data_IF_917656241146
#
_entry.id   IF_917656241146
#
_cell.length_a   1.000
_cell.length_b   1.000
_cell.length_c   1.000
_cell.angle_alpha   90.00
_cell.angle_beta   90.00
_cell.angle_gamma   90.00
#
_symmetry.space_group_name_H-M   'P 1'
#
loop_
_entity.id
_entity.type
_entity.pdbx_description
1 polymer ?
#
# COMPACT_ATOMS: atom_id res chain seq x y z
N UNK A 1 -21.14 -23.83 -50.49
CA UNK A 1 -21.63 -23.69 -48.98
C UNK A 1 -20.20 -23.61 -48.18
N UNK A 2 -19.41 -22.82 -47.81
CA UNK A 2 -17.81 -22.40 -47.33
C UNK A 2 -17.75 -22.35 -46.48
N UNK A 3 -16.89 -23.77 -45.93
CA UNK A 3 -15.86 -24.17 -44.26
C UNK A 3 -15.18 -22.83 -43.77
N UNK A 4 -15.15 -22.01 -44.56
CA UNK A 4 -14.18 -20.75 -44.21
C UNK A 4 -15.38 -19.71 -43.69
N UNK A 5 -16.35 -19.84 -43.62
CA UNK A 5 -17.17 -18.91 -43.22
C UNK A 5 -17.42 -18.74 -42.10
N UNK A 6 -17.23 -20.26 -41.41
CA UNK A 6 -17.74 -20.99 -40.21
C UNK A 6 -16.67 -20.76 -39.05
N UNK A 7 -15.36 -20.65 -39.64
CA UNK A 7 -14.44 -20.30 -38.86
C UNK A 7 -14.34 -18.92 -38.24
N UNK A 8 -14.48 -17.57 -39.25
CA UNK A 8 -14.38 -16.41 -38.41
C UNK A 8 -15.80 -15.87 -37.85
N UNK A 9 -16.96 -16.62 -37.56
CA UNK A 9 -18.51 -16.30 -36.93
C UNK A 9 -17.60 -16.79 -35.62
N UNK A 10 -16.75 -17.85 -35.13
CA UNK A 10 -16.26 -18.69 -34.20
C UNK A 10 -15.81 -17.75 -33.05
N UNK A 11 -14.77 -17.03 -33.95
CA UNK A 11 -13.57 -16.10 -33.29
C UNK A 11 -14.11 -14.61 -32.41
N UNK A 12 -15.39 -14.02 -33.53
CA UNK A 12 -15.80 -13.15 -33.49
C UNK A 12 -16.86 -13.59 -32.20
N UNK A 13 -17.21 -14.34 -32.04
CA UNK A 13 -18.27 -14.66 -30.53
C UNK A 13 -17.10 -14.97 -29.26
N UNK A 14 -16.19 -15.74 -29.42
CA UNK A 14 -15.54 -16.19 -28.51
C UNK A 14 -14.97 -14.59 -28.05
N UNK A 15 -14.25 -13.55 -28.94
CA UNK A 15 -14.02 -12.31 -28.25
C UNK A 15 -14.65 -11.41 -28.24
N UNK A 16 -16.10 -11.37 -28.75
CA UNK A 16 -17.12 -10.58 -28.71
C UNK A 16 -17.78 -10.59 -27.49
N UNK A 17 -17.66 -10.96 -26.13
CA UNK A 17 -18.03 -11.13 -25.22
C UNK A 17 -17.08 -10.41 -23.76
N UNK A 18 -15.84 -9.95 -23.79
CA UNK A 18 -14.50 -9.76 -23.61
C UNK A 18 -15.09 -8.08 -23.09
N UNK A 19 -15.51 -7.16 -24.00
CA UNK A 19 -15.86 -6.01 -23.63
C UNK A 19 -17.01 -5.55 -22.55
N UNK A 20 -17.94 -6.52 -23.16
CA UNK A 20 -19.09 -6.32 -22.46
C UNK A 20 -18.70 -7.03 -20.52
N UNK A 21 -18.09 -8.02 -20.59
CA UNK A 21 -17.58 -7.90 -19.22
C UNK A 21 -16.36 -7.34 -18.78
N UNK A 22 -15.69 -6.87 -19.25
CA UNK A 22 -15.12 -5.43 -18.78
C UNK A 22 -16.02 -4.16 -18.60
N UNK A 23 -17.10 -3.90 -19.00
CA UNK A 23 -17.88 -3.14 -18.59
C UNK A 23 -18.56 -3.16 -17.80
N UNK A 24 -18.91 -4.64 -16.77
CA UNK A 24 -19.59 -4.39 -15.69
C UNK A 24 -19.26 -3.89 -14.58
N UNK A 25 -20.47 -2.69 -14.53
CA UNK A 25 -20.84 -2.07 -13.15
C UNK A 25 -21.12 -3.26 -11.64
N UNK A 26 -19.55 -3.22 -11.29
CA UNK A 26 -19.73 -4.63 -10.04
C UNK A 26 -20.14 -3.59 -8.34
N UNK A 27 -20.08 -1.92 -8.56
CA UNK A 27 -20.32 -1.33 -7.78
C UNK A 27 -20.42 0.12 -8.13
N UNK A 28 -21.65 0.86 -7.66
CA UNK A 28 -20.97 3.03 -7.61
C UNK A 28 -20.87 3.13 -6.48
N UNK A 29 -19.80 3.73 -6.59
CA UNK A 29 -19.19 4.57 -5.77
C UNK A 29 -18.93 5.81 -5.84
N UNK A 30 -19.88 6.95 -5.24
CA UNK A 30 -20.08 8.52 -5.29
C UNK A 30 -20.61 8.64 -7.44
N UNK A 31 -21.20 7.56 -7.57
CA UNK A 31 -21.61 8.58 -9.02
C UNK A 31 -20.75 7.95 -9.82
N UNK A 32 -19.64 7.56 -10.18
CA UNK A 32 -18.93 6.81 -10.80
C UNK A 32 -19.20 5.34 -10.73
N UNK A 33 -19.50 4.62 -11.91
CA UNK A 33 -18.82 3.28 -12.04
C UNK A 33 -17.82 2.81 -11.89
N UNK A 34 -17.64 1.99 -10.45
CA UNK A 34 -16.72 1.43 -10.12
C UNK A 34 -16.27 -0.22 -11.36
N UNK A 35 -15.96 -0.10 -12.84
CA UNK A 35 -16.30 -1.27 -13.39
C UNK A 35 -15.03 -2.12 -13.54
N UNK A 36 -15.29 -3.68 -13.33
CA UNK A 36 -14.00 -4.57 -13.42
C UNK A 36 -12.83 -4.13 -13.86
N UNK A 37 -12.88 -3.73 -15.21
CA UNK A 37 -11.39 -3.46 -15.44
C UNK A 37 -10.71 -2.39 -14.08
N UNK A 38 -11.33 -1.50 -13.36
CA UNK A 38 -10.27 -1.28 -12.25
C UNK A 38 -9.85 -1.42 -11.44
N UNK A 39 -10.67 -2.52 -10.86
CA UNK A 39 -10.44 -3.60 -9.51
C UNK A 39 -8.87 -4.57 -10.61
N UNK A 40 -8.68 -5.04 -11.67
CA UNK A 40 -8.39 -5.43 -12.23
C UNK A 40 -6.96 -4.75 -12.45
N UNK A 41 -7.12 -3.49 -13.08
CA UNK A 41 -5.57 -2.31 -12.72
C UNK A 41 -5.13 -2.08 -11.86
N UNK A 42 -6.08 -1.98 -10.45
CA UNK A 42 -5.79 -1.82 -8.84
C UNK A 42 -5.08 -3.32 -8.54
N UNK A 43 -5.75 -4.27 -8.40
CA UNK A 43 -4.71 -5.66 -9.01
C UNK A 43 -2.75 -5.47 -8.90
N UNK A 44 -3.06 -5.16 -10.42
CA UNK A 44 -1.77 -5.04 -10.89
C UNK A 44 -0.73 -4.03 -10.51
N UNK A 45 -1.51 -3.03 -10.11
CA UNK A 45 -0.59 -1.26 -9.85
C UNK A 45 0.04 -2.39 -8.03
N UNK A 46 -1.25 -2.77 -7.28
CA UNK A 46 -0.48 -3.27 -5.85
C UNK A 46 0.45 -4.59 -6.11
N UNK A 47 0.20 -5.70 -7.06
CA UNK A 47 1.45 -6.49 -7.55
C UNK A 47 2.59 -5.79 -7.74
N UNK A 48 2.61 -4.90 -8.96
CA UNK A 48 3.87 -4.53 -9.30
C UNK A 48 4.42 -3.46 -8.05
N UNK A 49 3.30 -2.61 -7.55
CA UNK A 49 3.52 -1.99 -6.16
C UNK A 49 4.27 -2.70 -5.08
N UNK A 50 3.92 -3.53 -4.93
CA UNK A 50 4.48 -4.75 -3.35
C UNK A 50 6.05 -4.91 -4.14
N UNK A 51 6.34 -5.21 -5.42
CA UNK A 51 7.70 -5.69 -5.69
C UNK A 51 8.64 -4.69 -5.84
N UNK A 52 8.12 -3.10 -5.87
CA UNK A 52 9.00 -1.85 -5.56
C UNK A 52 9.46 -1.31 -4.42
N UNK A 53 8.02 -1.64 -3.30
CA UNK A 53 8.21 -1.45 -2.16
C UNK A 53 8.98 -1.90 -1.62
N UNK A 54 9.16 -3.49 -1.97
CA UNK A 54 10.23 -4.58 -1.26
C UNK A 54 11.71 -4.25 -1.55
N UNK A 55 11.09 -4.05 -3.04
CA UNK A 55 13.36 -3.26 -3.55
C UNK A 55 13.26 -2.00 -3.06
N UNK A 56 12.90 -1.14 -2.65
CA UNK A 56 13.30 0.15 -2.27
C UNK A 56 13.01 -0.12 -0.68
N UNK A 57 12.65 -0.76 -0.12
CA UNK A 57 12.64 -0.51 1.48
C UNK A 57 14.11 -1.48 2.00
N UNK A 58 14.71 -2.42 1.17
CA UNK A 58 15.68 -3.36 1.35
C UNK A 58 16.97 -1.85 1.17
N UNK A 59 16.96 -1.44 -0.19
CA UNK A 59 17.68 -0.53 -0.52
C UNK A 59 18.30 0.73 0.68
N UNK A 60 16.62 0.97 1.30
CA UNK A 60 16.85 2.09 1.86
C UNK A 60 17.63 0.97 3.17
N UNK A 61 16.97 0.42 4.10
CA UNK A 61 17.92 -0.45 4.81
C UNK A 61 19.47 -0.75 4.61
N UNK A 62 19.47 -1.37 3.58
CA UNK A 62 20.95 -2.16 2.97
C UNK A 62 21.62 -0.19 3.27
N UNK A 63 21.56 0.84 2.74
CA UNK A 63 22.30 2.04 2.60
C UNK A 63 22.38 2.65 3.64
N UNK A 64 21.08 2.85 4.63
CA UNK A 64 21.05 4.08 5.53
C UNK A 64 21.53 3.17 7.12
N UNK A 65 21.13 2.07 7.30
CA UNK A 65 21.20 0.83 8.42
C UNK A 65 22.29 0.88 8.08
N UNK A 66 22.90 0.61 7.70
CA UNK A 66 24.91 -0.18 7.52
C UNK A 66 25.56 0.98 7.65
N UNK A 67 25.51 2.23 8.05
CA UNK A 67 26.04 3.22 8.49
C UNK A 67 25.47 3.30 10.28
N UNK A 68 25.10 2.66 10.42
CA UNK A 68 24.46 2.46 11.70
C UNK A 68 25.04 1.32 12.44
N UNK A 69 25.74 1.36 13.79
CA UNK A 69 26.25 -0.04 14.08
C UNK A 69 25.21 -0.59 14.70
N UNK A 70 24.29 -0.93 14.03
CA UNK A 70 23.16 -1.56 14.86
C UNK A 70 23.01 -3.55 14.46
N UNK A 71 22.57 -4.11 15.62
CA UNK A 71 22.46 -5.45 15.16
C UNK A 71 21.86 -5.62 14.14
N UNK A 72 22.18 -6.95 13.44
CA UNK A 72 21.52 -7.56 12.52
C UNK A 72 20.01 -7.90 12.10
N UNK A 73 19.47 -7.67 13.52
CA UNK A 73 17.98 -8.56 13.93
C UNK A 73 17.80 -6.90 14.13
N UNK A 74 18.10 -5.82 14.77
CA UNK A 74 17.45 -4.59 15.05
C UNK A 74 17.09 -3.89 13.03
N UNK A 75 18.19 -4.27 12.42
CA UNK A 75 18.08 -3.96 10.71
C UNK A 75 16.97 -4.71 10.28
N UNK A 76 16.77 -5.80 10.27
CA UNK A 76 15.66 -6.26 9.93
C UNK A 76 14.16 -6.20 10.55
N UNK A 77 13.91 -5.97 11.45
CA UNK A 77 12.73 -5.07 12.45
C UNK A 77 12.69 -4.20 11.29
N UNK A 78 13.25 -3.15 11.67
CA UNK A 78 12.86 -1.50 10.57
C UNK A 78 12.90 -1.83 9.04
N UNK A 79 13.72 -2.46 8.59
CA UNK A 79 13.45 -3.42 7.03
C UNK A 79 11.85 -3.56 7.34
N UNK A 80 11.45 -4.05 7.94
CA UNK A 80 10.32 -4.75 8.10
C UNK A 80 9.09 -3.61 8.48
N UNK A 81 8.83 -2.81 9.16
CA UNK A 81 8.17 -1.28 9.84
C UNK A 81 8.84 -0.45 7.84
N UNK A 82 9.16 0.02 7.87
CA UNK A 82 9.79 0.55 6.44
C UNK A 82 8.45 0.41 5.45
N UNK A 83 9.03 -1.51 5.14
CA UNK A 83 8.19 -1.79 4.09
C UNK A 83 7.26 -1.96 4.18
N UNK A 84 6.04 -2.07 5.39
CA UNK A 84 4.85 -2.41 6.16
C UNK A 84 4.03 -0.27 5.82
N UNK A 85 4.68 0.67 6.11
CA UNK A 85 4.66 1.64 6.01
C UNK A 85 4.22 1.71 3.98
N UNK A 86 5.49 2.13 3.90
CA UNK A 86 5.35 1.65 2.33
C UNK A 86 4.12 1.16 1.55
N UNK A 87 3.90 -0.57 1.96
CA UNK A 87 2.87 -0.86 1.63
C UNK A 87 1.25 -0.28 1.62
N UNK A 88 0.98 0.22 3.21
CA UNK A 88 0.23 1.14 3.34
C UNK A 88 -0.25 2.28 2.53
N UNK A 89 1.30 3.31 2.10
CA UNK A 89 1.13 4.04 1.42
C UNK A 89 0.58 4.11 -0.25
N UNK A 90 1.15 2.85 -0.79
CA UNK A 90 0.99 2.08 -1.55
C UNK A 90 -0.74 1.70 -2.21
N UNK A 91 -1.07 0.98 -1.00
CA UNK A 91 -2.50 0.83 -0.89
C UNK A 91 -3.28 1.94 -0.92
N UNK A 92 -3.05 2.85 -0.29
CA UNK A 92 -4.12 3.61 -0.19
C UNK A 92 -3.99 4.81 -1.82
N UNK A 93 -2.73 4.97 -2.08
CA UNK A 93 -2.72 5.73 -3.83
C UNK A 93 -3.28 5.03 -4.64
N UNK A 94 -3.48 3.36 -4.46
CA UNK A 94 -4.08 2.37 -5.62
C UNK A 94 -6.01 2.97 -5.37
N UNK A 95 -6.16 2.86 -4.02
CA UNK A 95 -7.54 3.09 -3.10
C UNK A 95 -8.30 4.46 -4.25
N UNK A 96 -7.33 5.76 -4.40
CA UNK A 96 -7.31 6.92 -4.51
C UNK A 96 -7.68 6.79 -6.09
N UNK A 97 -6.62 5.82 -6.70
CA UNK A 97 -6.54 6.03 -8.46
C UNK A 97 -8.45 5.39 -8.88
N UNK A 98 -8.91 4.26 -7.55
CA UNK A 98 -9.75 3.65 -8.15
C UNK A 98 -11.26 4.34 -7.68
N UNK A 99 -10.89 5.70 -7.14
CA UNK A 99 -12.31 6.50 -6.73
C UNK A 99 -12.62 5.82 -5.05
N UNK A 100 -12.14 5.00 -4.76
CA UNK A 100 -12.71 4.34 -3.70
C UNK A 100 -12.21 5.41 -2.26
N UNK A 101 -13.22 5.52 -2.00
CA UNK A 101 -13.17 6.72 -0.56
C UNK A 101 -12.27 6.29 0.76
N UNK A 102 -10.99 6.89 0.78
CA UNK A 102 -10.13 6.86 1.60
C UNK A 102 -10.43 7.23 2.86
N UNK A 103 -11.56 7.69 2.85
CA UNK A 103 -11.95 8.44 4.65
C UNK A 103 -11.77 7.31 6.11
N UNK A 104 -12.66 6.12 5.39
CA UNK A 104 -12.51 4.73 6.60
C UNK A 104 -11.25 5.04 7.29
N UNK A 105 -10.38 4.58 6.20
CA UNK A 105 -8.70 4.28 6.14
C UNK A 105 -8.04 5.37 7.16
N UNK A 106 -8.04 6.54 6.62
CA UNK A 106 -7.81 8.07 7.58
C UNK A 106 -8.31 7.92 8.96
N UNK A 107 -9.61 7.75 9.32
CA UNK A 107 -10.46 7.91 10.64
C UNK A 107 -9.19 6.72 11.55
N UNK A 108 -9.56 5.19 10.65
CA UNK A 108 -8.85 4.16 11.79
C UNK A 108 -7.42 4.70 11.53
N UNK A 109 -6.51 5.14 10.76
CA UNK A 109 -5.31 5.27 10.97
C UNK A 109 -4.95 6.38 12.07
N UNK A 110 -5.78 7.50 12.29
CA UNK A 110 -5.80 8.23 13.21
C UNK A 110 -6.49 7.50 14.39
N UNK A 111 -6.91 6.18 15.11
CA UNK A 111 -7.46 5.42 16.01
C UNK A 111 -5.91 4.54 16.29
N UNK A 112 -5.28 3.98 14.95
CA UNK A 112 -3.87 3.30 15.28
C UNK A 112 -3.14 4.50 15.89
N UNK A 113 -2.78 5.65 15.18
CA UNK A 113 -1.84 6.70 15.84
C UNK A 113 -1.86 6.96 16.93
N UNK A 114 -3.71 7.31 17.37
CA UNK A 114 -3.58 7.39 18.93
C UNK A 114 -2.82 6.42 19.90
N UNK A 115 -3.62 5.31 19.88
CA UNK A 115 -3.17 4.27 20.15
C UNK A 115 -1.32 3.69 20.63
N UNK A 116 -0.71 4.06 18.94
CA UNK A 116 0.53 3.98 18.99
C UNK A 116 0.89 5.06 19.86
N UNK A 117 0.74 5.97 20.35
CA UNK A 117 1.04 7.33 20.73
C UNK A 117 0.96 7.12 22.15
N UNK A 118 -0.41 6.51 23.19
CA UNK A 118 -0.47 6.08 23.74
C UNK A 118 0.91 4.90 24.58
N UNK A 119 0.87 4.19 23.57
CA UNK A 119 1.81 3.07 24.18
C UNK A 119 2.92 3.29 24.17
N UNK A 120 3.44 4.02 23.34
CA UNK A 120 4.83 4.75 23.16
C UNK A 120 5.32 6.01 24.64
N UNK A 121 4.07 6.41 25.06
CA UNK A 121 4.15 7.30 26.31
C UNK A 121 4.92 7.24 26.81
N UNK A 122 5.68 6.32 27.28
CA UNK A 122 6.43 6.23 28.85
C UNK A 122 7.67 6.03 28.03
N UNK A 123 7.83 5.62 26.86
CA UNK A 123 9.79 5.64 26.10
C UNK A 123 10.08 7.12 25.73
N UNK A 124 8.63 7.64 25.45
CA UNK A 124 8.93 9.38 24.89
C UNK A 124 9.17 9.97 25.97
N UNK A 125 8.61 9.76 26.98
CA UNK A 125 9.03 10.23 28.54
C UNK A 125 10.06 10.35 28.80
N UNK A 126 10.69 8.96 28.95
CA UNK A 126 11.85 8.52 29.53
C UNK A 126 12.69 9.50 28.76
N UNK A 127 12.45 9.38 27.45
CA UNK A 127 13.54 10.55 26.67
C UNK A 127 13.92 11.48 27.10
N UNK A 128 12.55 12.06 26.88
CA UNK A 128 12.62 13.92 27.14
C UNK A 128 13.49 13.87 28.44
N UNK A 129 12.45 13.06 29.50
CA UNK A 129 14.11 13.27 30.55
C UNK A 129 14.81 13.17 30.38
N UNK A 130 15.58 11.99 29.60
CA UNK A 130 17.42 12.17 29.60
C UNK A 130 17.78 13.44 29.39
N UNK A 131 16.83 13.82 28.07
CA UNK A 131 17.40 15.16 26.91
C UNK A 131 17.29 16.36 28.45
N UNK A 132 16.82 16.57 28.93
CA UNK A 132 16.30 17.46 30.17
C UNK A 132 17.51 17.13 31.40
N UNK A 133 17.84 16.37 31.97
CA UNK A 133 19.37 16.10 32.72
C UNK A 133 20.11 16.59 31.92
N UNK A 134 20.24 16.13 30.97
CA UNK A 134 21.34 16.60 30.19
C UNK A 134 21.56 17.80 29.89
N UNK A 135 20.60 18.94 29.60
CA UNK A 135 20.46 20.61 29.50
C UNK A 135 20.37 21.26 30.40
N UNK A 136 20.05 20.33 32.34
CA UNK A 136 19.77 21.29 33.24
C UNK A 136 20.96 21.18 34.30
N UNK A 137 21.93 20.29 33.75
CA UNK A 137 23.42 19.85 34.62
C UNK A 137 22.40 19.84 35.91
N UNK A 138 21.94 19.06 36.86
CA UNK A 138 21.92 18.85 38.52
C UNK A 138 23.23 19.07 39.08
N UNK A 139 23.31 19.86 39.89
CA UNK A 139 24.40 20.39 40.84
C UNK A 139 24.09 19.63 42.02
#
# INVERSE_FOLDING_TARGET
>A
MNISDHFYSWQADIFGWLPDVWRFQVFVVDNKPITLGKLTTGIILLFIGYFICRSVSRQISSKVLSRLDIDQSLKHTLETVIFYIMLVILTLFVLRLLNVPITIFTVLGGALAIGVGFGSQTIVANFISGLIMMIERPI
#
